data_IF_042578228153
#
_entry.id   IF_042578228153
#
_cell.length_a   1.000
_cell.length_b   1.000
_cell.length_c   1.000
_cell.angle_alpha   90.00
_cell.angle_beta   90.00
_cell.angle_gamma   90.00
#
_symmetry.space_group_name_H-M   'P 1'
#
loop_
_entity.id
_entity.type
_entity.pdbx_description
1 polymer ?
#
# COMPACT_ATOMS: atom_id res chain seq x y z
N UNK A 1 68.95 6.31 -86.55
CA UNK A 1 67.76 5.95 -86.19
C UNK A 1 67.23 4.42 -85.83
N UNK A 2 68.36 3.41 -86.38
CA UNK A 2 68.00 2.00 -85.49
C UNK A 2 68.84 2.20 -84.23
N UNK A 3 69.20 2.85 -84.28
CA UNK A 3 70.29 2.66 -81.72
C UNK A 3 68.94 3.37 -81.30
N UNK A 4 68.53 4.54 -81.42
CA UNK A 4 67.08 5.24 -80.70
C UNK A 4 65.87 4.46 -80.83
N UNK A 5 65.62 3.68 -81.70
CA UNK A 5 64.36 2.71 -81.71
C UNK A 5 64.31 1.57 -80.50
N UNK A 6 65.81 1.15 -80.50
CA UNK A 6 65.98 0.16 -80.10
C UNK A 6 66.27 0.13 -78.34
N UNK A 7 66.48 1.68 -78.29
CA UNK A 7 66.77 2.33 -76.49
C UNK A 7 64.98 2.86 -76.31
N UNK A 8 64.38 3.15 -77.41
CA UNK A 8 62.82 3.37 -76.73
C UNK A 8 62.51 1.60 -76.66
N UNK A 9 62.38 0.53 -77.56
CA UNK A 9 61.78 -0.62 -77.55
C UNK A 9 62.37 -1.33 -75.87
N UNK A 10 63.35 -0.88 -75.24
CA UNK A 10 63.98 -1.38 -74.11
C UNK A 10 63.37 -0.85 -73.06
N UNK A 11 63.15 0.53 -73.09
CA UNK A 11 62.07 1.31 -72.15
C UNK A 11 60.69 1.21 -72.01
N UNK A 12 60.44 0.80 -73.22
CA UNK A 12 58.64 0.37 -72.83
C UNK A 12 58.50 -1.25 -72.04
N UNK A 13 59.40 -1.87 -72.39
CA UNK A 13 59.48 -3.29 -71.54
C UNK A 13 60.14 -3.43 -70.56
N UNK A 14 60.44 -2.62 -69.71
CA UNK A 14 60.12 -2.66 -68.37
C UNK A 14 59.00 -1.49 -67.84
N UNK A 15 58.07 -1.31 -68.33
CA UNK A 15 56.91 -0.73 -67.82
C UNK A 15 55.28 -1.48 -68.10
N UNK A 16 55.56 -3.01 -68.34
CA UNK A 16 54.62 -3.88 -68.67
C UNK A 16 54.35 -4.38 -67.87
N UNK A 17 52.96 -4.33 -66.63
CA UNK A 17 52.99 -4.62 -65.53
C UNK A 17 52.23 -6.11 -66.48
N UNK A 18 52.27 -7.65 -66.49
CA UNK A 18 51.10 -8.05 -66.85
C UNK A 18 50.64 -8.91 -66.09
N UNK A 19 49.05 -8.77 -65.78
CA UNK A 19 48.23 -10.28 -65.22
C UNK A 19 48.76 -11.29 -66.15
N UNK A 20 48.39 -12.47 -64.98
CA UNK A 20 48.67 -13.93 -65.43
C UNK A 20 47.52 -14.23 -65.65
N UNK A 21 46.82 -14.90 -66.34
CA UNK A 21 45.68 -16.07 -66.83
C UNK A 21 45.93 -17.18 -67.08
N UNK A 22 45.62 -18.12 -65.84
CA UNK A 22 45.69 -19.54 -66.62
C UNK A 22 44.44 -20.10 -67.46
N UNK A 23 43.82 -20.62 -68.42
CA UNK A 23 42.51 -20.88 -68.95
C UNK A 23 41.77 -19.64 -69.09
N UNK A 24 42.42 -18.45 -69.47
CA UNK A 24 41.90 -17.30 -69.68
C UNK A 24 42.60 -16.42 -70.39
N UNK A 25 42.23 -15.83 -71.37
CA UNK A 25 42.86 -14.59 -72.32
C UNK A 25 42.54 -13.05 -71.81
N UNK A 26 41.66 -12.77 -70.79
CA UNK A 26 41.30 -11.88 -70.35
C UNK A 26 40.93 -11.49 -69.24
N UNK A 27 42.08 -11.87 -68.39
CA UNK A 27 42.52 -12.09 -66.58
C UNK A 27 41.78 -10.76 -66.29
N UNK A 28 40.71 -10.76 -65.05
CA UNK A 28 40.72 -9.48 -64.35
C UNK A 28 41.23 -9.56 -63.13
N UNK A 29 42.00 -10.10 -62.77
CA UNK A 29 42.43 -10.05 -61.23
C UNK A 29 44.44 -10.34 -61.86
N UNK A 30 45.12 -10.22 -60.52
CA UNK A 30 46.53 -10.50 -60.73
C UNK A 30 46.90 -11.70 -60.75
N UNK A 31 46.12 -12.62 -60.62
CA UNK A 31 46.43 -14.11 -61.37
C UNK A 31 45.13 -14.74 -61.12
N UNK A 32 44.89 -15.04 -62.01
CA UNK A 32 43.15 -15.89 -62.49
C UNK A 32 43.68 -16.76 -63.09
N UNK A 33 42.59 -18.08 -62.61
CA UNK A 33 42.96 -19.68 -62.68
C UNK A 33 41.38 -20.00 -62.65
N UNK A 34 41.18 -20.48 -64.40
CA UNK A 34 39.72 -20.59 -64.70
C UNK A 34 39.50 -21.90 -64.76
N UNK A 35 38.51 -22.81 -64.74
CA UNK A 35 38.47 -24.44 -64.72
C UNK A 35 38.18 -24.11 -65.74
N UNK A 36 38.45 -25.85 -66.54
CA UNK A 36 37.53 -26.61 -67.51
C UNK A 36 36.39 -26.52 -67.96
N UNK A 37 35.33 -26.64 -68.53
CA UNK A 37 34.09 -26.43 -67.70
C UNK A 37 34.12 -28.05 -68.97
N UNK A 38 34.53 -28.79 -69.35
CA UNK A 38 34.20 -30.21 -69.62
C UNK A 38 35.97 -30.67 -69.48
N UNK A 39 35.72 -31.59 -68.30
CA UNK A 39 36.05 -32.61 -67.57
C UNK A 39 35.71 -34.11 -68.14
N UNK A 40 37.45 -34.92 -68.78
CA UNK A 40 36.74 -36.40 -69.15
C UNK A 40 37.27 -37.28 -67.74
N UNK A 41 36.89 -38.16 -67.84
CA UNK A 41 37.63 -39.59 -66.83
C UNK A 41 38.87 -39.35 -66.46
N UNK A 42 38.31 -38.73 -65.29
CA UNK A 42 39.72 -38.83 -64.50
C UNK A 42 40.71 -37.89 -64.24
N UNK A 43 40.15 -36.73 -65.04
CA UNK A 43 40.22 -35.56 -64.99
C UNK A 43 40.08 -34.84 -64.13
N UNK A 44 40.70 -33.37 -63.18
CA UNK A 44 40.03 -33.16 -62.26
C UNK A 44 40.75 -31.59 -62.36
N UNK A 45 39.75 -30.76 -62.31
CA UNK A 45 40.01 -28.78 -61.81
C UNK A 45 40.38 -28.62 -60.47
N UNK A 46 41.59 -27.95 -59.85
CA UNK A 46 41.89 -27.14 -59.24
C UNK A 46 43.23 -26.82 -58.75
N UNK A 47 43.40 -26.12 -57.92
CA UNK A 47 45.42 -25.76 -56.94
C UNK A 47 45.61 -26.48 -55.70
N UNK A 48 46.66 -27.34 -56.83
CA UNK A 48 47.34 -28.29 -55.17
C UNK A 48 48.05 -26.93 -54.34
N UNK A 49 47.53 -26.76 -52.95
CA UNK A 49 48.17 -26.17 -52.00
C UNK A 49 49.35 -27.42 -51.44
N UNK A 50 50.02 -26.25 -50.69
CA UNK A 50 51.66 -26.98 -50.15
C UNK A 50 50.76 -28.28 -48.77
N UNK A 51 50.99 -29.62 -49.04
CA UNK A 51 50.84 -30.43 -48.13
C UNK A 51 51.73 -30.24 -47.08
N UNK A 52 51.50 -31.02 -45.87
CA UNK A 52 52.44 -31.00 -44.67
C UNK A 52 51.19 -31.80 -44.08
N UNK A 53 52.57 -32.85 -43.00
CA UNK A 53 51.87 -33.82 -41.81
C UNK A 53 52.05 -33.10 -40.94
N UNK A 54 52.65 -31.66 -40.91
CA UNK A 54 52.99 -31.48 -39.01
C UNK A 54 52.56 -29.41 -39.66
N UNK A 55 52.05 -28.69 -38.96
CA UNK A 55 52.65 -27.20 -38.68
C UNK A 55 53.25 -26.36 -38.86
N UNK A 56 53.98 -26.48 -39.71
CA UNK A 56 55.01 -25.61 -39.92
C UNK A 56 55.47 -24.15 -38.46
N UNK A 57 56.51 -24.32 -38.03
CA UNK A 57 57.27 -23.46 -37.09
C UNK A 57 58.57 -23.03 -37.34
N UNK A 58 58.77 -21.45 -37.52
CA UNK A 58 58.08 -20.55 -37.05
C UNK A 58 56.59 -20.48 -38.28
N UNK A 59 55.48 -19.95 -38.08
CA UNK A 59 54.71 -19.54 -39.32
C UNK A 59 55.05 -18.81 -40.58
N UNK A 60 54.60 -19.17 -41.96
CA UNK A 60 54.52 -18.87 -42.59
C UNK A 60 54.69 -17.57 -43.00
N UNK A 61 55.19 -16.57 -43.87
CA UNK A 61 53.99 -14.99 -44.06
C UNK A 61 52.77 -15.14 -43.93
N UNK A 62 52.10 -13.87 -43.88
CA UNK A 62 50.68 -13.91 -43.85
C UNK A 62 50.43 -14.34 -45.39
N UNK A 63 48.90 -15.59 -45.52
CA UNK A 63 48.16 -15.25 -47.14
C UNK A 63 48.69 -16.78 -47.20
N UNK A 64 49.71 -17.43 -46.58
CA UNK A 64 50.25 -18.47 -46.89
C UNK A 64 49.11 -19.98 -46.84
N UNK A 65 48.78 -20.20 -47.60
CA UNK A 65 47.72 -21.73 -47.74
C UNK A 65 48.64 -22.91 -47.68
N UNK A 66 48.06 -24.07 -46.61
CA UNK A 66 48.73 -25.41 -46.53
C UNK A 66 47.75 -26.23 -46.46
N UNK A 67 47.64 -27.55 -46.74
CA UNK A 67 47.05 -28.23 -46.30
C UNK A 67 47.28 -29.57 -45.06
N UNK A 68 46.80 -29.13 -44.17
CA UNK A 68 47.61 -30.77 -43.14
C UNK A 68 46.70 -31.63 -42.95
N UNK A 69 47.76 -32.91 -44.07
CA UNK A 69 47.09 -34.31 -44.40
C UNK A 69 47.17 -35.65 -43.54
N UNK A 70 48.12 -34.68 -42.36
CA UNK A 70 47.70 -35.88 -40.96
C UNK A 70 47.81 -34.74 -40.02
N UNK A 71 46.48 -35.81 -38.74
CA UNK A 71 46.64 -34.66 -37.10
C UNK A 71 47.73 -34.40 -36.87
N UNK A 72 48.01 -32.94 -36.61
CA UNK A 72 49.02 -32.31 -35.68
C UNK A 72 48.78 -31.86 -34.25
N UNK A 73 49.04 -32.71 -33.24
CA UNK A 73 48.11 -32.42 -31.65
C UNK A 73 46.84 -32.57 -31.73
N UNK A 74 46.56 -31.38 -31.63
CA UNK A 74 45.00 -30.58 -31.63
C UNK A 74 44.26 -30.03 -32.56
N UNK A 75 45.43 -30.32 -33.71
CA UNK A 75 44.98 -29.54 -35.20
C UNK A 75 44.63 -30.99 -36.09
N UNK A 76 43.28 -30.59 -36.41
CA UNK A 76 42.77 -31.50 -37.38
C UNK A 76 43.24 -31.33 -38.32
N UNK A 77 43.24 -32.68 -39.47
CA UNK A 77 43.61 -32.60 -40.47
C UNK A 77 42.57 -31.54 -41.57
N UNK A 78 43.02 -30.45 -42.63
CA UNK A 78 42.16 -29.88 -43.44
C UNK A 78 43.35 -28.37 -43.89
N UNK A 79 42.27 -27.53 -44.34
CA UNK A 79 43.15 -26.26 -44.60
C UNK A 79 43.30 -25.16 -43.50
N UNK A 80 44.79 -24.91 -43.61
CA UNK A 80 45.19 -23.95 -43.15
C UNK A 80 45.74 -22.79 -43.51
N UNK A 81 45.45 -21.38 -43.39
CA UNK A 81 46.23 -20.40 -43.62
C UNK A 81 46.92 -19.07 -42.42
N UNK A 82 48.36 -18.99 -43.14
CA UNK A 82 48.93 -18.37 -42.02
C UNK A 82 48.71 -16.94 -42.21
N UNK A 83 47.91 -16.44 -40.40
CA UNK A 83 48.20 -15.24 -40.48
C UNK A 83 49.54 -14.19 -40.31
N UNK A 84 50.41 -14.38 -40.40
CA UNK A 84 51.58 -14.24 -40.05
C UNK A 84 52.45 -14.41 -38.38
N UNK A 85 51.72 -14.74 -38.33
CA UNK A 85 51.86 -15.22 -36.92
C UNK A 85 51.20 -16.53 -36.13
N UNK A 86 50.45 -17.37 -37.22
CA UNK A 86 50.31 -18.92 -36.84
C UNK A 86 49.37 -19.36 -38.35
N UNK A 87 48.92 -20.65 -37.74
CA UNK A 87 48.51 -21.21 -38.82
C UNK A 87 47.18 -21.17 -37.98
N UNK A 88 45.71 -20.70 -38.66
CA UNK A 88 44.71 -20.94 -38.56
C UNK A 88 43.76 -21.96 -39.50
N UNK A 89 43.03 -22.75 -38.89
CA UNK A 89 42.13 -23.52 -39.64
C UNK A 89 41.13 -22.89 -40.08
N UNK A 90 40.65 -23.53 -41.54
CA UNK A 90 39.69 -22.65 -42.00
C UNK A 90 38.45 -23.46 -41.52
N UNK A 91 38.60 -24.44 -40.85
CA UNK A 91 36.83 -24.81 -40.09
C UNK A 91 36.34 -23.98 -39.16
N UNK A 92 37.29 -23.85 -38.19
CA UNK A 92 37.24 -22.76 -37.24
C UNK A 92 36.48 -21.54 -37.29
N UNK A 93 36.43 -21.06 -38.15
CA UNK A 93 35.41 -19.57 -38.17
C UNK A 93 33.83 -20.28 -38.34
N UNK A 94 33.51 -21.36 -38.00
CA UNK A 94 32.23 -21.88 -37.49
C UNK A 94 31.37 -22.11 -35.95
N UNK A 95 33.31 -22.69 -35.43
CA UNK A 95 33.08 -22.87 -33.72
C UNK A 95 32.97 -22.08 -32.63
N UNK A 96 32.41 -21.01 -33.15
CA UNK A 96 32.09 -20.19 -31.64
C UNK A 96 31.21 -20.66 -31.32
N UNK A 97 31.56 -20.71 -29.42
CA UNK A 97 30.62 -21.11 -28.73
C UNK A 97 29.67 -20.50 -28.20
N UNK A 98 28.22 -20.24 -29.44
CA UNK A 98 27.28 -19.81 -29.33
C UNK A 98 26.67 -19.69 -27.76
N UNK A 99 26.37 -18.39 -27.50
CA UNK A 99 25.70 -18.18 -26.44
C UNK A 99 24.35 -18.47 -26.09
N UNK A 100 23.59 -18.66 -26.95
CA UNK A 100 22.00 -19.50 -27.17
C UNK A 100 22.40 -20.42 -28.22
N UNK A 101 21.18 -21.53 -27.65
CA UNK A 101 20.85 -22.70 -28.25
C UNK A 101 19.68 -23.17 -29.18
N UNK A 102 19.31 -23.92 -29.69
CA UNK A 102 17.61 -24.37 -29.90
C UNK A 102 17.32 -24.93 -29.00
N UNK A 103 16.09 -24.40 -28.68
CA UNK A 103 15.59 -25.40 -27.67
C UNK A 103 16.05 -26.93 -27.05
N UNK A 104 16.61 -27.64 -26.07
CA UNK A 104 16.80 -28.90 -26.24
C UNK A 104 17.42 -29.42 -27.01
N UNK A 105 18.33 -28.87 -27.42
CA UNK A 105 19.54 -28.95 -28.43
C UNK A 105 20.84 -28.20 -27.99
N UNK A 106 22.02 -28.52 -28.87
CA UNK A 106 23.42 -27.87 -28.47
C UNK A 106 23.67 -27.34 -29.61
N UNK A 107 22.85 -26.86 -30.76
CA UNK A 107 22.92 -26.25 -31.81
C UNK A 107 22.58 -25.02 -31.65
N UNK A 108 23.31 -24.16 -32.37
CA UNK A 108 23.21 -22.47 -32.61
C UNK A 108 21.95 -22.27 -33.20
N UNK A 109 21.37 -21.61 -31.68
CA UNK A 109 19.91 -20.92 -32.66
C UNK A 109 20.24 -19.73 -33.60
N UNK A 110 19.72 -19.95 -34.76
CA UNK A 110 20.15 -19.57 -36.47
C UNK A 110 19.05 -18.23 -36.73
N UNK A 111 17.65 -19.02 -37.01
CA UNK A 111 16.18 -18.41 -36.91
C UNK A 111 15.81 -17.63 -35.81
N UNK A 112 15.27 -16.13 -36.38
CA UNK A 112 14.60 -15.41 -35.89
C UNK A 112 12.92 -16.01 -35.34
N UNK A 113 12.97 -16.93 -35.63
CA UNK A 113 11.86 -17.86 -35.35
C UNK A 113 11.89 -18.80 -34.36
N UNK A 114 12.96 -19.28 -33.73
CA UNK A 114 13.75 -20.18 -32.85
C UNK A 114 12.91 -20.26 -31.56
N UNK A 115 13.02 -21.16 -30.40
CA UNK A 115 12.77 -20.75 -29.21
C UNK A 115 14.38 -20.91 -28.80
N UNK A 116 15.04 -20.04 -28.26
CA UNK A 116 16.00 -19.89 -27.91
C UNK A 116 16.44 -20.25 -26.61
N UNK A 117 17.88 -21.26 -25.53
CA UNK A 117 17.92 -21.72 -24.97
C UNK A 117 19.26 -21.21 -24.22
N UNK A 118 19.83 -21.18 -22.99
CA UNK A 118 21.20 -20.91 -22.64
C UNK A 118 21.46 -21.49 -21.40
N UNK A 119 22.47 -22.78 -21.27
CA UNK A 119 22.90 -22.82 -20.14
C UNK A 119 23.86 -21.89 -19.03
N UNK A 120 23.18 -21.76 -17.86
CA UNK A 120 23.84 -20.71 -17.24
C UNK A 120 23.45 -19.44 -16.78
N UNK A 121 23.97 -18.32 -16.13
CA UNK A 121 23.64 -17.39 -15.93
C UNK A 121 23.89 -16.11 -16.76
N UNK A 122 22.96 -15.47 -17.28
CA UNK A 122 23.49 -13.87 -18.17
C UNK A 122 23.31 -13.04 -17.43
N UNK A 123 23.95 -12.31 -17.39
CA UNK A 123 24.28 -10.50 -16.84
C UNK A 123 24.38 -9.38 -18.49
N UNK A 124 23.10 -8.97 -17.76
CA UNK A 124 23.16 -7.48 -18.78
C UNK A 124 23.66 -6.22 -18.52
N UNK A 125 24.19 -5.57 -18.98
CA UNK A 125 25.18 -4.40 -18.17
C UNK A 125 26.47 -4.18 -17.07
N UNK A 126 27.76 -4.00 -17.78
CA UNK A 126 28.43 -3.85 -17.33
C UNK A 126 29.36 -2.75 -17.15
N UNK A 127 28.88 -1.26 -17.61
CA UNK A 127 29.02 -0.41 -17.81
C UNK A 127 29.02 1.10 -16.88
N UNK A 128 29.79 1.96 -16.71
CA UNK A 128 29.42 3.31 -15.39
C UNK A 128 28.68 4.56 -16.07
N UNK A 129 27.88 3.84 -17.15
CA UNK A 129 26.59 5.04 -17.91
C UNK A 129 25.45 4.84 -17.41
N UNK A 130 25.07 6.25 -17.03
CA UNK A 130 23.52 6.17 -16.58
C UNK A 130 22.41 5.95 -18.03
N UNK A 131 22.19 4.65 -18.38
CA UNK A 131 21.23 4.36 -19.08
C UNK A 131 20.31 3.12 -19.14
N UNK A 132 19.56 3.04 -19.05
CA UNK A 132 18.44 1.89 -19.17
C UNK A 132 19.33 0.77 -19.85
N UNK A 133 19.63 -0.59 -18.59
CA UNK A 133 20.73 -1.53 -19.35
C UNK A 133 19.57 -2.64 -19.91
N UNK A 134 18.69 -2.59 -19.87
CA UNK A 134 17.39 -3.40 -20.38
C UNK A 134 16.29 -2.66 -20.32
N UNK A 135 15.63 -2.49 -22.03
CA UNK A 135 14.45 -2.37 -22.48
C UNK A 135 13.29 -3.17 -22.76
N UNK A 136 12.60 -3.25 -22.49
CA UNK A 136 11.44 -4.08 -23.37
C UNK A 136 10.23 -3.77 -23.11
N UNK A 137 9.76 -3.40 -24.58
CA UNK A 137 8.82 -3.20 -25.18
C UNK A 137 7.64 -3.56 -25.89
N UNK A 138 6.47 -3.40 -25.78
CA UNK A 138 5.55 -4.30 -27.04
C UNK A 138 4.69 -3.23 -27.23
N UNK A 139 5.18 -2.72 -28.58
CA UNK A 139 3.63 -1.42 -29.26
C UNK A 139 3.36 -2.12 -30.29
N UNK A 140 1.83 -1.24 -29.98
CA UNK A 140 0.72 -1.84 -30.58
C UNK A 140 -0.20 -1.04 -30.88
N UNK A 141 -0.88 -0.86 -32.49
CA UNK A 141 -1.92 -0.45 -33.41
C UNK A 141 -3.18 -0.73 -33.38
N UNK A 142 -3.49 -1.81 -32.83
CA UNK A 142 -4.91 -2.41 -32.81
C UNK A 142 -5.93 -2.53 -31.49
N UNK A 143 -7.56 -2.35 -31.70
CA UNK A 143 -7.69 -1.73 -30.31
C UNK A 143 -7.96 -2.53 -29.45
N UNK A 144 -7.59 -4.42 -29.60
CA UNK A 144 -8.33 -5.73 -28.91
C UNK A 144 -7.75 -6.79 -28.90
N UNK A 145 -6.36 -6.53 -28.66
CA UNK A 145 -5.39 -7.43 -27.73
C UNK A 145 -4.79 -7.80 -26.60
N UNK A 146 -5.17 -8.65 -25.81
CA UNK A 146 -4.02 -8.99 -24.69
C UNK A 146 -2.10 -8.81 -24.99
N UNK A 147 -1.60 -7.93 -24.16
CA UNK A 147 -0.02 -7.77 -24.63
C UNK A 147 0.41 -8.47 -23.05
N UNK A 148 1.56 -9.06 -23.14
CA UNK A 148 2.25 -8.94 -21.85
C UNK A 148 3.55 -8.92 -22.40
N UNK A 149 4.31 -8.07 -21.52
CA UNK A 149 6.05 -7.62 -22.05
C UNK A 149 6.87 -8.15 -21.44
N UNK A 150 6.33 -9.12 -20.25
CA UNK A 150 7.47 -10.21 -19.49
C UNK A 150 6.46 -11.18 -18.77
N UNK A 151 6.72 -12.24 -18.86
CA UNK A 151 5.94 -13.38 -17.80
C UNK A 151 7.05 -14.34 -17.49
N UNK A 152 7.30 -14.48 -15.95
CA UNK A 152 7.62 -14.88 -15.06
C UNK A 152 7.55 -16.00 -14.37
N UNK A 153 8.13 -16.88 -14.52
CA UNK A 153 7.11 -18.17 -13.57
C UNK A 153 8.08 -19.27 -13.61
N UNK A 154 8.20 -19.19 -11.54
CA UNK A 154 9.11 -20.32 -11.09
C UNK A 154 8.63 -21.32 -10.69
N UNK A 155 8.43 -22.37 -11.25
CA UNK A 155 7.99 -24.06 -11.04
C UNK A 155 8.62 -24.44 -10.42
N UNK A 156 9.30 -24.26 -9.49
CA UNK A 156 10.20 -25.26 -8.10
C UNK A 156 9.14 -26.09 -7.62
N UNK A 157 9.23 -27.18 -7.71
CA UNK A 157 8.04 -28.41 -6.95
C UNK A 157 8.86 -29.12 -6.21
N UNK A 158 9.87 -29.50 -5.44
CA UNK A 158 10.57 -29.66 -4.84
C UNK A 158 10.00 -28.95 -3.22
N UNK A 159 9.63 -30.42 -2.38
CA UNK A 159 8.67 -30.34 -0.96
C UNK A 159 10.26 -30.36 0.26
N UNK A 160 11.15 -31.12 -0.88
CA UNK A 160 12.36 -30.92 0.50
C UNK A 160 12.84 -29.83 1.13
N UNK A 161 12.79 -30.05 2.59
CA UNK A 161 12.52 -28.80 3.70
C UNK A 161 13.68 -27.30 3.52
N UNK A 162 13.22 -26.95 3.32
CA UNK A 162 13.62 -25.14 3.73
C UNK A 162 14.24 -24.00 2.62
N UNK A 163 13.80 -24.72 1.39
CA UNK A 163 14.88 -23.41 0.30
C UNK A 163 13.79 -22.45 0.09
N UNK A 164 14.22 -21.37 0.34
CA UNK A 164 13.42 -20.02 -0.49
C UNK A 164 13.42 -19.82 -1.65
N UNK A 165 12.07 -19.77 -2.58
CA UNK A 165 11.80 -19.96 -3.75
C UNK A 165 11.68 -18.02 -4.12
N UNK A 166 12.53 -17.71 -5.02
CA UNK A 166 11.82 -16.12 -5.54
C UNK A 166 11.98 -16.41 -7.10
N UNK A 167 10.56 -15.83 -7.86
CA UNK A 167 10.59 -15.40 -9.27
C UNK A 167 11.03 -13.96 -9.40
N UNK A 168 10.97 -12.99 -8.67
CA UNK A 168 11.34 -12.19 -8.61
C UNK A 168 12.29 -11.49 -7.20
N UNK A 169 13.71 -10.79 -7.00
CA UNK A 169 14.69 -10.74 -6.07
C UNK A 169 15.45 -9.01 -6.83
N UNK A 170 14.99 -7.57 -5.97
CA UNK A 170 15.42 -6.63 -6.45
C UNK A 170 15.96 -5.92 -5.42
N UNK A 171 16.79 -5.89 -5.27
CA UNK A 171 17.94 -5.32 -4.42
C UNK A 171 18.20 -3.71 -5.15
N UNK A 172 17.82 -2.55 -4.60
CA UNK A 172 18.77 -1.40 -4.81
C UNK A 172 19.73 -1.27 -3.51
N UNK A 173 21.15 -1.48 -3.52
CA UNK A 173 22.27 -1.24 -2.50
C UNK A 173 22.94 0.06 -2.84
N UNK A 174 22.72 1.15 -4.12
CA UNK A 174 22.92 2.20 -4.01
C UNK A 174 23.23 3.00 -3.02
N UNK A 175 24.73 4.11 -2.91
CA UNK A 175 24.86 4.92 -1.98
C UNK A 175 24.34 5.89 -2.26
N UNK A 176 23.88 6.67 -3.44
CA UNK A 176 23.66 7.75 -4.16
C UNK A 176 22.88 8.51 -2.68
N UNK A 177 22.59 10.10 -3.02
CA UNK A 177 22.58 10.68 -2.03
C UNK A 177 21.07 11.19 -2.29
N UNK A 178 20.38 11.07 -3.51
CA UNK A 178 19.13 11.30 -4.44
C UNK A 178 18.14 10.01 -4.29
N UNK A 179 16.78 10.50 -4.90
CA UNK A 179 16.13 9.58 -4.45
C UNK A 179 16.29 7.72 -4.65
N UNK A 180 16.14 6.72 -3.54
CA UNK A 180 16.29 5.31 -3.96
C UNK A 180 15.38 4.76 -4.23
N UNK A 181 15.35 4.22 -5.41
CA UNK A 181 13.83 3.46 -5.85
C UNK A 181 14.38 2.14 -6.18
N UNK A 182 13.09 1.21 -5.48
CA UNK A 182 13.38 0.13 -5.90
C UNK A 182 12.70 -0.83 -6.84
N UNK A 183 11.38 -0.36 -6.78
CA UNK A 183 10.75 -0.52 -8.24
C UNK A 183 9.51 0.56 -8.35
N UNK A 184 9.93 1.33 -9.44
CA UNK A 184 9.06 2.42 -10.00
C UNK A 184 7.60 1.92 -10.78
N UNK A 185 6.73 1.57 -10.28
CA UNK A 185 5.27 1.29 -11.28
C UNK A 185 4.45 2.74 -11.63
N UNK A 186 3.99 2.85 -13.19
CA UNK A 186 4.36 3.76 -13.17
C UNK A 186 2.61 3.59 -14.20
N UNK A 187 1.38 3.82 -14.20
CA UNK A 187 0.72 4.02 -15.27
C UNK A 187 -0.04 5.11 -15.80
N UNK A 188 -0.04 5.39 -16.91
CA UNK A 188 -0.76 6.74 -17.83
C UNK A 188 -2.12 7.24 -17.42
N UNK A 189 -2.75 7.97 -17.73
CA UNK A 189 -4.06 8.57 -17.15
C UNK A 189 -5.01 8.04 -18.19
N UNK A 190 -4.16 8.17 -19.51
CA UNK A 190 -5.43 7.40 -20.81
C UNK A 190 -5.74 6.22 -20.59
N UNK A 191 -6.87 5.89 -21.56
CA UNK A 191 -7.97 4.67 -21.44
C UNK A 191 -8.72 4.48 -20.44
N UNK A 192 -10.07 4.19 -20.56
CA UNK A 192 -10.85 4.47 -19.65
C UNK A 192 -10.94 2.91 -19.12
N UNK A 193 -10.52 1.91 -19.48
CA UNK A 193 -10.20 0.91 -18.36
C UNK A 193 -10.12 0.93 -16.85
N UNK A 194 -10.02 0.22 -16.29
CA UNK A 194 -9.54 -0.14 -14.77
C UNK A 194 -7.99 -0.39 -14.85
N UNK A 195 -7.35 0.95 -14.10
CA UNK A 195 -5.99 0.66 -13.98
C UNK A 195 -5.54 0.17 -12.72
N UNK A 196 -4.78 -0.98 -12.82
CA UNK A 196 -4.14 -1.50 -11.72
C UNK A 196 -3.08 -1.64 -11.41
N UNK A 197 -2.02 -0.49 -10.42
CA UNK A 197 -0.62 -0.74 -10.03
C UNK A 197 0.02 -1.99 -9.70
N UNK A 198 -0.82 -2.34 -8.65
CA UNK A 198 -0.60 -3.84 -8.18
C UNK A 198 -1.12 -4.44 -8.17
N UNK A 199 -1.66 -5.93 -8.21
CA UNK A 199 -2.48 -7.35 -8.06
C UNK A 199 -2.00 -8.18 -7.58
N UNK A 200 -2.07 -8.71 -6.58
CA UNK A 200 -1.39 -9.31 -5.39
C UNK A 200 -2.32 -10.92 -4.80
N UNK A 201 -2.11 -11.34 -5.30
CA UNK A 201 -2.94 -13.09 -5.08
C UNK A 201 -1.73 -13.61 -4.20
N UNK A 202 -2.21 -13.99 -3.20
CA UNK A 202 -1.16 -15.20 -1.97
C UNK A 202 -2.83 -15.96 -1.77
N UNK A 203 -2.79 -17.15 -2.28
CA UNK A 203 -3.01 -18.24 -1.64
C UNK A 203 -2.85 -19.42 -1.03
N UNK A 204 -3.14 -19.29 0.07
CA UNK A 204 -2.97 -20.27 1.60
C UNK A 204 -3.39 -21.68 0.94
N UNK A 205 -2.45 -23.29 1.57
CA UNK A 205 -2.68 -24.26 1.73
C UNK A 205 -4.07 -24.11 2.60
N UNK A 206 -5.36 -24.95 2.83
CA UNK A 206 -6.68 -24.87 3.37
C UNK A 206 -6.01 -25.97 5.06
N UNK A 207 -4.84 -26.41 4.53
CA UNK A 207 -4.23 -27.19 5.71
C UNK A 207 -2.74 -26.48 6.21
N UNK A 208 -2.69 -25.14 5.85
CA UNK A 208 -1.52 -24.66 6.66
C UNK A 208 -1.91 -24.53 7.55
N UNK A 209 -1.03 -24.37 8.81
CA UNK A 209 -0.95 -23.49 9.93
C UNK A 209 -0.01 -22.48 10.15
N UNK A 210 0.59 -21.90 9.67
CA UNK A 210 2.10 -21.05 8.77
C UNK A 210 1.39 -20.11 8.92
N UNK A 211 1.81 -18.96 9.63
CA UNK A 211 1.57 -17.48 9.35
C UNK A 211 1.70 -16.92 8.07
N UNK A 212 1.18 -16.63 7.28
CA UNK A 212 1.21 -16.23 5.61
C UNK A 212 1.18 -14.39 5.70
N UNK A 213 1.94 -13.99 4.77
CA UNK A 213 1.74 -12.37 4.32
C UNK A 213 1.31 -12.01 3.13
N UNK A 214 0.34 -10.98 2.82
CA UNK A 214 0.28 -10.74 1.40
C UNK A 214 1.19 -10.19 0.82
N UNK A 215 0.98 -9.21 1.67
CA UNK A 215 2.30 -7.46 1.77
C UNK A 215 2.71 -7.44 3.15
N UNK A 216 4.19 -8.10 2.82
CA UNK A 216 5.03 -7.61 4.34
C UNK A 216 5.82 -6.70 4.24
N UNK A 217 5.86 -5.90 4.76
CA UNK A 217 6.86 -4.32 4.81
C UNK A 217 7.88 -4.18 6.40
N UNK A 218 8.89 -4.33 6.09
CA UNK A 218 9.68 -4.22 7.41
C UNK A 218 10.52 -2.92 7.19
N UNK A 219 10.23 -2.11 7.61
CA UNK A 219 10.64 -0.39 7.75
C UNK A 219 11.70 -0.04 8.35
N UNK A 220 12.61 0.34 8.00
CA UNK A 220 13.89 1.20 9.17
C UNK A 220 14.01 0.39 10.16
N UNK A 221 14.26 -0.74 10.25
CA UNK A 221 14.40 -1.67 11.37
C UNK A 221 15.49 -1.73 12.13
N UNK A 222 16.14 -0.68 12.00
CA UNK A 222 17.74 -0.43 12.64
C UNK A 222 18.35 0.80 12.70
N UNK A 223 17.55 1.68 12.13
CA UNK A 223 18.16 3.25 12.33
C UNK A 223 17.84 3.82 13.28
N UNK A 224 18.25 5.01 13.87
CA UNK A 224 18.70 6.21 14.89
C UNK A 224 17.87 7.52 14.41
N UNK A 225 17.52 7.45 12.60
CA UNK A 225 16.93 8.55 12.62
C UNK A 225 16.29 9.22 12.44
N UNK A 226 16.13 10.91 13.14
CA UNK A 226 14.93 11.34 13.22
C UNK A 226 13.90 11.88 12.51
N UNK A 227 14.36 11.43 11.20
CA UNK A 227 13.54 11.61 10.00
C UNK A 227 12.00 11.40 10.26
N UNK A 228 10.93 11.96 9.48
CA UNK A 228 9.78 11.00 9.20
C UNK A 228 9.79 9.61 8.63
N UNK A 229 9.32 8.78 8.64
CA UNK A 229 8.95 7.53 8.18
C UNK A 229 7.82 7.44 7.89
N UNK A 230 7.15 7.22 7.10
CA UNK A 230 6.20 6.66 6.36
C UNK A 230 6.00 5.09 5.93
N UNK A 231 5.30 4.41 6.98
CA UNK A 231 5.37 2.78 6.60
C UNK A 231 4.91 2.41 5.19
N UNK A 232 3.17 3.11 5.08
CA UNK A 232 2.65 3.38 3.54
C UNK A 232 2.00 4.74 3.49
N UNK A 233 1.77 4.94 2.31
CA UNK A 233 1.77 6.11 2.26
C UNK A 233 0.39 6.07 0.93
N UNK A 234 -0.33 6.45 1.25
CA UNK A 234 -1.69 6.24 0.11
C UNK A 234 -2.02 7.53 0.44
N UNK A 235 -2.09 8.11 -1.44
CA UNK A 235 -3.19 9.74 -1.00
C UNK A 235 -3.48 9.50 -2.87
N UNK A 236 -5.26 9.83 -2.52
CA UNK A 236 -5.86 9.67 -3.64
C UNK A 236 -6.65 10.49 -3.83
N UNK A 237 -7.19 10.87 -5.35
CA UNK A 237 -7.61 12.21 -5.62
C UNK A 237 -6.63 13.63 -5.43
N UNK A 238 -8.07 14.82 -5.41
CA UNK A 238 -7.33 16.15 -5.52
C UNK A 238 -8.23 16.94 -5.02
N UNK A 239 -8.09 18.29 -4.66
CA UNK A 239 -9.48 18.88 -4.17
C UNK A 239 -10.18 19.27 -5.45
N UNK A 240 -10.43 18.67 -6.54
CA UNK A 240 -11.22 18.57 -7.86
C UNK A 240 -12.03 17.28 -7.96
N UNK A 241 -11.28 16.21 -7.12
CA UNK A 241 -12.00 14.97 -7.42
C UNK A 241 -13.59 15.18 -6.71
N UNK A 242 -14.29 14.60 -7.66
CA UNK A 242 -16.19 14.39 -7.19
C UNK A 242 -16.66 12.78 -6.91
N UNK A 243 -15.68 11.76 -7.71
CA UNK A 243 -15.87 10.38 -7.46
C UNK A 243 -15.44 9.80 -6.02
N UNK A 244 -16.17 8.86 -5.40
CA UNK A 244 -16.10 8.13 -4.05
C UNK A 244 -14.58 7.52 -4.14
N UNK A 245 -14.12 7.88 -3.23
CA UNK A 245 -12.83 7.38 -2.87
C UNK A 245 -12.12 6.55 -1.59
N UNK A 246 -11.53 5.59 -1.19
CA UNK A 246 -11.16 5.45 -0.77
C UNK A 246 -9.60 5.43 -0.47
N UNK A 247 -8.96 5.76 0.73
CA UNK A 247 -7.20 5.87 1.06
C UNK A 247 -7.09 4.59 1.41
N UNK A 248 -7.71 3.60 2.18
CA UNK A 248 -7.82 2.34 2.31
C UNK A 248 -9.34 1.51 1.98
N UNK A 249 -9.49 0.56 1.61
CA UNK A 249 -10.73 -0.06 1.53
C UNK A 249 -9.70 -1.57 1.68
N UNK A 250 -10.08 -1.82 3.38
CA UNK A 250 -10.28 -3.12 4.15
C UNK A 250 -11.52 -3.95 4.67
N UNK A 251 -11.36 -4.84 4.05
CA UNK A 251 -12.29 -5.96 4.70
C UNK A 251 -12.05 -7.51 5.16
N UNK A 252 -12.30 -7.88 6.46
CA UNK A 252 -12.02 -9.00 7.45
C UNK A 252 -13.38 -9.78 7.47
N UNK A 253 -13.18 -10.80 6.99
CA UNK A 253 -14.15 -12.19 7.11
C UNK A 253 -13.92 -13.19 7.74
N UNK A 254 -14.81 -13.17 8.97
CA UNK A 254 -14.75 -15.27 8.96
C UNK A 254 -15.73 -15.29 9.72
N UNK A 255 -16.33 -16.79 10.08
CA UNK A 255 -17.54 -17.64 10.24
C UNK A 255 -17.99 -17.19 11.25
N UNK A 256 -17.38 -15.71 12.16
CA UNK A 256 -18.03 -15.77 13.83
C UNK A 256 -17.28 -16.56 15.11
N UNK A 257 -16.07 -17.50 14.42
CA UNK A 257 -16.01 -18.39 14.60
C UNK A 257 -14.61 -17.60 16.60
N UNK A 258 -13.86 -16.72 15.43
CA UNK A 258 -13.07 -16.10 16.03
C UNK A 258 -13.24 -14.56 15.44
N UNK A 259 -11.62 -13.38 16.04
CA UNK A 259 -12.36 -12.28 15.56
C UNK A 259 -11.72 -11.70 13.88
N UNK A 260 -12.66 -10.95 13.54
CA UNK A 260 -11.90 -10.66 11.95
C UNK A 260 -11.72 -9.31 12.65
N UNK A 261 -10.42 -8.54 12.14
CA UNK A 261 -10.33 -7.31 12.17
C UNK A 261 -9.75 -6.66 11.03
N UNK A 262 -10.80 -5.85 10.22
CA UNK A 262 -10.25 -4.70 9.14
C UNK A 262 -9.17 -3.80 9.36
N UNK A 263 -8.75 -3.66 10.64
CA UNK A 263 -7.46 -2.72 10.96
C UNK A 263 -7.11 -3.44 12.23
N UNK A 264 -5.77 -3.26 12.24
CA UNK A 264 -5.05 -3.70 13.87
C UNK A 264 -4.10 -2.61 14.12
N UNK A 265 -4.40 -1.64 15.02
CA UNK A 265 -3.40 -0.63 14.84
C UNK A 265 -2.43 -0.61 16.37
N UNK A 266 -1.10 -0.85 16.58
CA UNK A 266 -0.65 -1.04 17.97
C UNK A 266 0.50 0.17 17.65
N UNK A 267 0.66 0.63 19.07
CA UNK A 267 1.44 2.02 19.00
C UNK A 267 1.41 2.85 20.04
N UNK A 268 2.18 3.84 20.20
CA UNK A 268 2.26 4.70 21.31
C UNK A 268 0.79 5.17 21.38
N UNK A 269 0.39 5.79 20.17
CA UNK A 269 -0.71 6.88 19.77
C UNK A 269 -2.06 6.29 18.34
N UNK A 270 -3.02 6.80 18.57
CA UNK A 270 -3.65 6.50 17.61
C UNK A 270 -4.47 8.12 16.79
N UNK A 271 -4.35 8.54 16.25
CA UNK A 271 -4.80 9.78 15.42
C UNK A 271 -5.71 9.85 14.41
N UNK A 272 -7.33 10.73 14.21
CA UNK A 272 -7.65 10.77 13.00
C UNK A 272 -7.66 11.96 12.65
N UNK A 273 -7.46 12.30 11.98
CA UNK A 273 -7.22 13.94 11.18
C UNK A 273 -7.93 14.33 10.19
N UNK A 274 -8.67 15.65 9.66
CA UNK A 274 -8.98 15.76 8.50
C UNK A 274 -8.22 16.11 7.57
N UNK A 275 -8.20 16.94 6.57
CA UNK A 275 -7.42 17.05 5.56
C UNK A 275 -6.33 17.88 5.19
N UNK A 276 -6.34 18.56 5.87
CA UNK A 276 -5.86 19.83 6.49
C UNK A 276 -4.90 19.91 7.34
N UNK A 277 -5.16 18.75 8.45
CA UNK A 277 -4.15 18.43 9.42
C UNK A 277 -4.51 18.88 10.38
N UNK A 278 -5.65 19.98 10.56
CA UNK A 278 -6.19 20.96 11.58
C UNK A 278 -6.54 20.93 12.65
N UNK A 279 -7.42 19.81 12.28
CA UNK A 279 -8.83 19.53 12.99
C UNK A 279 -8.29 17.81 13.18
N UNK A 280 -9.57 17.26 14.24
CA UNK A 280 -9.35 15.69 14.49
C UNK A 280 -9.26 15.68 15.83
N UNK A 281 -8.69 14.62 16.42
CA UNK A 281 -8.39 13.80 17.63
C UNK A 281 -7.63 12.56 17.86
N UNK A 282 -6.93 12.62 18.90
CA UNK A 282 -6.11 11.78 19.36
C UNK A 282 -6.67 10.50 20.27
N UNK A 283 -7.16 9.79 19.74
CA UNK A 283 -7.39 8.43 21.35
C UNK A 283 -6.82 8.18 22.50
N UNK A 284 -7.26 7.83 23.53
CA UNK A 284 -6.29 6.99 24.74
C UNK A 284 -5.93 6.11 24.38
N UNK A 285 -4.90 6.13 25.06
CA UNK A 285 -3.84 5.04 25.05
C UNK A 285 -4.44 3.79 26.16
N UNK A 286 -5.38 4.23 27.23
CA UNK A 286 -5.65 3.17 28.34
C UNK A 286 -7.22 3.15 28.12
N UNK A 287 -7.90 1.63 28.26
CA UNK A 287 -9.41 1.93 28.28
C UNK A 287 -10.09 2.79 29.65
N UNK A 288 -11.38 2.57 28.63
CA UNK A 288 -12.21 3.79 30.27
C UNK A 288 -12.78 2.58 31.01
N UNK A 289 -13.01 2.85 32.04
CA UNK A 289 -13.72 2.31 33.36
C UNK A 289 -15.32 2.36 33.04
N UNK A 290 -15.53 0.73 33.75
CA UNK A 290 -17.30 0.77 33.42
C UNK A 290 -18.36 1.80 33.96
N UNK A 291 -19.16 2.47 32.17
CA UNK A 291 -19.89 3.43 32.46
C UNK A 291 -19.30 4.92 32.03
N UNK A 292 -18.02 4.37 31.74
CA UNK A 292 -17.60 6.01 30.86
C UNK A 292 -17.78 5.88 29.17
N UNK A 293 -17.82 7.29 29.16
CA UNK A 293 -18.12 7.37 27.44
C UNK A 293 -16.63 8.43 26.77
N UNK A 294 -16.40 8.00 26.04
CA UNK A 294 -15.24 8.78 25.33
C UNK A 294 -15.75 9.99 24.87
N UNK A 295 -15.01 10.72 25.31
CA UNK A 295 -15.59 12.63 25.01
C UNK A 295 -14.26 13.36 24.15
N UNK A 296 -14.46 14.22 23.82
CA UNK A 296 -13.56 15.52 23.54
C UNK A 296 -13.52 16.42 24.17
N UNK A 297 -12.11 17.07 24.19
CA UNK A 297 -12.31 19.03 25.00
C UNK A 297 -12.33 19.95 23.92
N UNK A 298 -12.74 19.45 22.63
CA UNK A 298 -13.11 20.11 21.39
C UNK A 298 -11.79 21.10 20.65
N UNK A 299 -10.29 20.41 21.82
CA UNK A 299 -9.18 21.05 21.48
C UNK A 299 -8.12 19.74 21.23
N UNK A 300 -8.87 18.54 20.15
CA UNK A 300 -8.38 17.22 19.88
C UNK A 300 -7.86 16.46 20.40
N UNK A 301 -8.52 16.32 22.18
CA UNK A 301 -8.09 15.51 23.02
C UNK A 301 -8.99 14.68 23.07
N UNK A 302 -9.08 13.32 22.89
CA UNK A 302 -10.55 12.44 23.35
C UNK A 302 -10.29 11.58 24.53
N UNK A 303 -10.46 11.33 25.70
CA UNK A 303 -10.91 11.20 26.66
C UNK A 303 -11.95 10.15 27.48
N UNK A 304 -11.80 9.35 28.47
CA UNK A 304 -12.77 8.64 29.03
C UNK A 304 -13.35 9.63 29.95
N UNK A 305 -14.89 10.20 30.08
CA UNK A 305 -15.32 10.52 30.62
C UNK A 305 -16.39 10.07 31.78
N UNK A 306 -16.98 10.79 32.87
CA UNK A 306 -18.58 10.34 32.92
C UNK A 306 -19.21 10.79 32.53
N UNK A 307 -20.28 10.64 32.10
CA UNK A 307 -21.87 10.99 31.25
C UNK A 307 -22.11 12.49 32.32
N UNK A 308 -22.21 13.57 31.72
CA UNK A 308 -22.70 14.85 33.00
C UNK A 308 -24.40 14.32 32.89
N UNK A 309 -25.30 13.86 33.42
CA UNK A 309 -26.22 13.96 33.48
C UNK A 309 -26.93 14.81 33.69
N UNK A 310 -27.39 15.13 32.09
CA UNK A 310 -28.11 16.55 32.02
C UNK A 310 -29.40 16.31 32.14
N UNK A 311 -30.30 15.35 32.92
CA UNK A 311 -31.27 15.40 33.34
C UNK A 311 -31.48 15.83 34.59
N UNK A 312 -31.72 17.02 34.37
CA UNK A 312 -32.88 17.75 35.60
C UNK A 312 -34.16 16.51 35.67
N UNK A 313 -34.08 15.43 35.72
CA UNK A 313 -35.37 15.19 36.43
C UNK A 313 -35.83 15.71 37.63
N UNK A 314 -37.70 16.27 37.33
CA UNK A 314 -37.90 16.25 38.44
C UNK A 314 -37.41 15.60 40.10
N UNK A 315 -36.90 15.84 40.96
CA UNK A 315 -36.54 14.68 41.78
C UNK A 315 -38.31 14.55 42.51
N UNK A 316 -38.92 13.67 42.05
CA UNK A 316 -40.32 13.07 42.82
C UNK A 316 -39.85 13.10 44.19
N UNK A 317 -40.64 13.03 44.96
CA UNK A 317 -40.86 12.45 46.57
C UNK A 317 -42.29 12.50 47.03
N UNK A 318 -42.16 11.34 47.88
CA UNK A 318 -43.95 11.28 48.08
C UNK A 318 -43.78 11.09 49.93
N UNK A 319 -44.57 11.80 50.30
CA UNK A 319 -44.56 11.82 51.75
C UNK A 319 -45.98 11.65 52.37
N UNK A 320 -45.96 10.87 53.33
CA UNK A 320 -47.40 11.05 54.25
C UNK A 320 -47.72 12.14 55.22
N UNK A 321 -48.88 12.75 55.39
CA UNK A 321 -49.27 13.31 56.27
C UNK A 321 -48.77 12.73 57.57
N UNK A 322 -48.71 13.76 59.08
CA UNK A 322 -48.33 13.63 60.07
C UNK A 322 -49.59 14.13 60.68
N UNK A 323 -49.85 13.20 61.91
CA UNK A 323 -51.38 14.09 62.95
C UNK A 323 -50.99 15.18 63.53
N UNK A 324 -51.66 15.77 64.19
CA UNK A 324 -52.03 17.29 64.31
C UNK A 324 -50.86 17.34 65.53
N UNK A 325 -50.46 18.49 65.06
CA UNK A 325 -48.99 19.27 66.31
C UNK A 325 -47.55 18.52 66.02
N UNK A 326 -47.54 17.10 64.83
CA UNK A 326 -46.62 16.76 64.46
C UNK A 326 -46.94 16.35 62.92
N UNK A 327 -46.64 17.30 62.42
CA UNK A 327 -46.60 17.37 60.98
C UNK A 327 -45.28 16.59 60.59
N UNK A 328 -45.19 16.45 58.97
CA UNK A 328 -44.25 15.21 58.27
C UNK A 328 -43.38 16.38 57.75
N UNK A 329 -42.06 16.51 58.13
CA UNK A 329 -41.12 17.42 57.54
C UNK A 329 -40.26 16.74 55.91
N UNK A 330 -40.71 18.44 55.20
CA UNK A 330 -40.67 18.04 53.75
C UNK A 330 -39.03 18.48 53.69
N UNK A 331 -38.34 17.17 53.05
CA UNK A 331 -36.58 17.26 53.46
C UNK A 331 -35.81 17.14 52.08
N UNK A 332 -36.73 16.69 51.13
CA UNK A 332 -36.33 17.02 49.65
C UNK A 332 -37.20 16.94 48.49
N UNK A 333 -36.74 16.49 47.18
CA UNK A 333 -37.59 16.63 45.82
C UNK A 333 -38.03 18.02 45.62
N UNK A 334 -38.21 18.54 44.27
CA UNK A 334 -38.86 19.47 43.58
C UNK A 334 -40.47 19.38 43.39
N UNK A 335 -40.74 17.73 43.31
CA UNK A 335 -42.22 17.75 43.19
C UNK A 335 -42.55 16.50 43.85
N UNK A 336 -43.41 17.13 44.47
CA UNK A 336 -43.69 16.29 45.94
C UNK A 336 -44.94 15.44 45.95
N UNK A 337 -45.87 14.31 45.46
CA UNK A 337 -46.74 13.50 45.95
C UNK A 337 -47.02 13.99 47.72
N UNK A 338 -48.21 14.51 48.02
CA UNK A 338 -48.70 14.75 49.67
C UNK A 338 -50.04 13.42 49.68
N UNK A 339 -49.52 12.42 50.29
CA UNK A 339 -50.86 11.48 50.75
C UNK A 339 -51.51 11.49 52.29
N UNK A 340 -52.10 13.00 52.45
CA UNK A 340 -52.85 12.83 53.61
C UNK A 340 -54.06 11.45 54.06
N UNK A 341 -53.75 11.44 55.10
CA UNK A 341 -55.07 10.06 55.61
C UNK A 341 -55.92 10.96 56.97
N UNK A 342 -56.71 10.07 56.59
CA UNK A 342 -57.83 10.63 58.14
C UNK A 342 -57.11 10.81 59.42
N UNK A 343 -56.99 11.57 60.06
CA UNK A 343 -56.02 12.35 61.47
C UNK A 343 -54.48 12.49 61.34
N UNK A 344 -54.20 12.15 59.59
CA UNK A 344 -52.74 12.62 59.54
C UNK A 344 -52.40 12.94 58.34
N UNK A 345 -53.01 14.61 58.43
CA UNK A 345 -53.09 15.53 57.19
C UNK A 345 -51.91 16.55 57.08
N UNK A 346 -51.05 16.82 58.21
CA UNK A 346 -49.81 17.86 58.31
C UNK A 346 -48.82 17.38 57.48
N UNK A 347 -48.18 18.23 56.75
CA UNK A 347 -46.60 18.37 56.37
C UNK A 347 -46.13 19.58 57.01
N UNK A 348 -44.54 20.29 57.24
CA UNK A 348 -43.77 20.94 57.28
C UNK A 348 -42.88 21.22 56.40
N UNK A 349 -42.95 22.61 55.63
CA UNK A 349 -41.85 22.81 54.60
C UNK A 349 -40.69 22.91 55.89
N UNK A 350 -39.52 23.36 55.48
CA UNK A 350 -37.98 23.86 55.94
C UNK A 350 -38.68 25.35 56.60
N UNK A 351 -37.44 25.91 57.20
CA UNK A 351 -37.52 27.38 57.59
C UNK A 351 -37.42 28.03 55.98
N UNK A 352 -38.00 28.73 55.97
CA UNK A 352 -37.51 29.45 54.50
C UNK A 352 -36.34 30.59 54.30
N UNK A 353 -35.56 30.61 55.54
CA UNK A 353 -34.51 31.42 55.60
C UNK A 353 -33.04 30.57 55.45
N UNK A 354 -33.48 29.22 55.80
CA UNK A 354 -32.12 28.35 55.22
C UNK A 354 -32.56 27.50 54.16
N UNK A 355 -33.44 27.96 53.14
CA UNK A 355 -33.59 27.75 51.90
C UNK A 355 -34.47 28.55 50.70
N UNK A 356 -33.41 29.80 51.01
CA UNK A 356 -33.26 31.09 49.62
C UNK A 356 -33.76 30.00 48.17
N UNK A 357 -35.10 30.80 47.70
CA UNK A 357 -35.16 30.03 46.25
C UNK A 357 -34.96 29.36 45.66
N UNK A 358 -35.82 27.92 47.00
CA UNK A 358 -35.95 26.67 46.90
C UNK A 358 -37.77 26.52 46.34
N UNK A 359 -38.02 26.11 45.10
CA UNK A 359 -39.16 25.85 44.80
C UNK A 359 -39.83 24.39 44.83
N UNK A 360 -41.26 24.31 45.84
CA UNK A 360 -41.47 22.86 45.37
C UNK A 360 -43.06 23.35 44.77
N UNK A 361 -43.36 21.64 43.52
CA UNK A 361 -44.54 21.68 43.27
C UNK A 361 -44.75 20.70 43.87
N UNK A 362 -46.24 20.98 44.86
CA UNK A 362 -46.84 20.15 45.86
C UNK A 362 -47.99 19.57 45.37
N UNK A 363 -48.45 18.38 45.23
CA UNK A 363 -49.85 17.70 45.16
C UNK A 363 -50.32 16.95 46.12
N UNK A 364 -51.59 17.57 46.27
CA UNK A 364 -52.28 16.31 47.22
C UNK A 364 -53.02 14.81 46.46
N UNK A 365 -52.43 13.82 46.46
CA UNK A 365 -52.94 13.00 45.88
C UNK A 365 -53.90 12.41 46.62
N UNK A 366 -54.66 12.65 47.81
CA UNK A 366 -55.97 12.02 48.11
C UNK A 366 -57.08 12.54 47.70
N UNK A 367 -58.74 11.76 47.28
CA UNK A 367 -59.36 12.90 46.87
C UNK A 367 -60.16 12.70 47.74
N UNK A 368 -60.32 12.36 49.27
CA UNK A 368 -60.77 12.93 50.20
C UNK A 368 -60.28 13.88 51.42
N UNK A 369 -58.99 13.75 51.54
CA UNK A 369 -58.29 14.11 52.57
C UNK A 369 -57.61 15.59 52.12
N UNK A 370 -57.88 16.43 52.61
CA UNK A 370 -57.22 17.65 52.98
C UNK A 370 -55.73 17.90 52.96
N UNK A 371 -55.27 17.92 52.86
CA UNK A 371 -53.27 18.02 53.14
C UNK A 371 -53.25 19.87 53.96
N UNK A 372 -52.86 19.84 54.60
CA UNK A 372 -52.20 21.67 55.74
C UNK A 372 -50.89 21.40 55.26
N UNK A 373 -50.14 22.65 54.87
CA UNK A 373 -48.82 22.57 54.75
C UNK A 373 -48.16 23.82 55.77
N UNK A 374 -47.39 23.57 56.71
CA UNK A 374 -47.24 24.49 57.81
C UNK A 374 -45.38 24.72 57.31
N UNK A 375 -45.45 25.89 57.71
CA UNK A 375 -43.95 26.51 57.70
C UNK A 375 -43.61 26.87 59.26
N UNK A 376 -42.58 26.51 59.57
CA UNK A 376 -42.26 27.33 61.05
C UNK A 376 -42.23 28.23 61.96
N UNK A 377 -43.37 28.49 62.67
CA UNK A 377 -43.20 29.34 63.61
C UNK A 377 -42.57 29.63 65.16
N UNK A 378 -41.49 30.89 65.23
CA UNK A 378 -41.30 31.85 64.45
C UNK A 378 -40.75 31.33 62.93
N UNK A 379 -41.04 31.99 62.02
CA UNK A 379 -39.74 31.49 61.20
C UNK A 379 -40.14 31.95 59.49
N UNK A 380 -41.75 31.94 59.00
CA UNK A 380 -41.71 32.40 57.78
C UNK A 380 -43.56 32.37 57.53
N UNK A 381 -43.87 33.58 56.81
CA UNK A 381 -45.28 33.23 56.87
C UNK A 381 -45.63 32.52 55.18
N UNK A 382 -47.07 32.44 54.87
CA UNK A 382 -47.35 32.21 53.61
C UNK A 382 -48.08 33.35 52.79
N UNK A 383 -47.61 33.86 51.15
CA UNK A 383 -48.22 34.98 50.97
C UNK A 383 -48.85 33.94 49.76
N UNK A 384 -49.83 34.69 49.54
CA UNK A 384 -50.01 34.06 48.07
C UNK A 384 -49.64 35.08 46.83
N UNK A 385 -49.60 34.73 45.92
CA UNK A 385 -48.73 34.80 44.79
C UNK A 385 -49.83 36.44 44.03
N UNK A 386 -50.96 36.56 44.19
CA UNK A 386 -51.21 37.20 43.87
C UNK A 386 -52.01 38.38 45.09
N UNK A 387 -51.06 38.14 46.56
CA UNK A 387 -51.32 39.13 47.52
C UNK A 387 -50.19 39.94 47.80
N UNK A 388 -49.89 40.66 48.88
CA UNK A 388 -48.83 41.43 49.83
C UNK A 388 -49.19 40.81 50.97
N UNK A 389 -50.50 40.19 51.27
CA UNK A 389 -51.22 40.49 53.22
C UNK A 389 -50.42 38.82 52.93
N UNK A 390 -50.34 38.64 54.73
CA UNK A 390 -49.49 37.05 55.66
C UNK A 390 -51.49 36.15 54.44
N UNK A 391 -51.38 35.23 54.52
CA UNK A 391 -51.84 33.90 54.99
C UNK A 391 -51.78 33.24 55.84
N UNK A 392 -51.22 33.62 56.91
CA UNK A 392 -50.61 33.29 58.38
C UNK A 392 -49.60 32.18 57.89
N UNK A 393 -49.16 31.08 58.87
CA UNK A 393 -48.37 30.06 59.03
C UNK A 393 -48.53 28.42 58.40
N UNK A 394 -50.20 27.99 58.00
CA UNK A 394 -50.70 27.11 56.89
C UNK A 394 -51.26 27.51 56.00
N UNK A 395 -50.90 26.83 54.77
CA UNK A 395 -51.99 26.67 53.88
C UNK A 395 -52.97 24.86 53.63
N UNK A 396 -53.89 25.31 52.97
CA UNK A 396 -54.67 23.69 52.99
C UNK A 396 -55.12 23.78 51.51
N UNK A 397 -54.74 22.45 51.22
CA UNK A 397 -54.39 21.96 50.02
C UNK A 397 -55.87 20.80 50.02
N UNK A 398 -57.47 21.54 49.82
CA UNK A 398 -58.11 20.59 49.87
C UNK A 398 -58.07 19.45 48.68
N UNK A 399 -58.84 18.08 48.83
CA UNK A 399 -59.25 16.98 48.08
C UNK A 399 -59.27 17.30 46.85
N UNK A 400 -60.41 17.96 46.69
CA UNK A 400 -61.08 18.05 45.56
C UNK A 400 -61.18 19.80 44.90
N UNK A 401 -60.03 20.97 44.82
CA UNK A 401 -60.30 22.07 44.76
C UNK A 401 -59.16 22.61 43.68
N UNK A 402 -59.21 23.58 42.81
CA UNK A 402 -57.99 23.99 42.80
C UNK A 402 -56.63 24.57 43.41
N UNK A 403 -56.78 24.39 44.80
CA UNK A 403 -55.16 24.16 45.87
C UNK A 403 -54.81 22.86 45.89
N UNK A 404 -55.34 22.07 45.15
CA UNK A 404 -54.88 20.24 44.91
C UNK A 404 -53.73 20.27 44.21
N UNK A 405 -52.77 21.07 43.84
CA UNK A 405 -51.61 21.23 43.58
C UNK A 405 -51.25 22.63 43.73
N UNK A 406 -50.20 22.91 43.91
CA UNK A 406 -49.64 24.36 44.28
C UNK A 406 -48.35 24.43 43.93
N UNK A 407 -47.94 25.39 43.69
CA UNK A 407 -46.12 25.69 43.34
C UNK A 407 -46.10 26.86 45.04
N UNK A 408 -44.60 26.73 45.70
CA UNK A 408 -44.33 27.14 46.96
C UNK A 408 -43.18 27.15 46.65
N UNK A 409 -42.76 28.58 46.80
CA UNK A 409 -41.39 29.34 46.38
C UNK A 409 -40.85 30.11 47.72
N UNK A 410 -39.35 29.78 48.30
CA UNK A 410 -39.06 30.78 49.43
C UNK A 410 -38.24 31.78 49.00
N UNK A 411 -38.65 33.21 49.37
CA UNK A 411 -38.32 34.88 49.04
C UNK A 411 -36.59 34.51 49.90
N UNK A 412 -36.24 33.59 51.06
CA UNK A 412 -35.22 33.96 51.98
C UNK A 412 -35.78 34.66 53.43
N UNK A 413 -36.73 34.57 52.96
CA UNK A 413 -37.50 35.17 54.37
C UNK A 413 -39.02 34.41 55.08
N UNK A 414 -39.97 34.05 53.77
CA UNK A 414 -41.45 33.78 53.97
C UNK A 414 -41.96 33.11 52.43
N UNK A 415 -42.55 32.24 52.27
CA UNK A 415 -43.26 31.59 51.71
C UNK A 415 -44.32 31.87 50.69
N UNK A 416 -43.94 32.13 49.24
CA UNK A 416 -44.74 32.63 48.33
C UNK A 416 -45.62 31.03 47.59
N UNK A 417 -46.62 31.23 47.32
CA UNK A 417 -47.09 30.26 47.03
C UNK A 417 -48.67 30.45 46.02
N UNK A 418 -48.86 29.42 44.96
CA UNK A 418 -49.96 29.98 43.90
C UNK A 418 -50.40 28.23 44.00
N UNK A 419 -51.59 28.65 43.36
CA UNK A 419 -52.50 27.21 42.46
C UNK A 419 -52.37 27.16 41.40
N UNK A 420 -52.11 26.00 40.66
CA UNK A 420 -52.56 25.11 39.16
C UNK A 420 -53.41 24.72 39.21
N UNK A 421 -54.33 26.16 38.79
CA UNK A 421 -55.90 25.19 38.72
C UNK A 421 -57.43 27.21 38.34
N UNK A 422 -57.46 27.23 37.51
CA UNK A 422 -58.27 27.94 37.51
C UNK A 422 -59.92 27.06 38.00
#
# INVERSE_FOLDING_TARGET
>A
MKQFLLIFLIAISYSVTGQVGIGTATPVTDLQVEASTSLGPGEFNGIMVPRVSNIPSPAAPAGTIIYLDTVDGSNPIGFYFSNGSAYQNVTDLSSGTAAFFDSGTTTNATATTSEIFRSGRTRFGNDGVPASVVSIENQGALASEDRTTLSITNRHSSSALSSNTFSINVNNTSSARGNKVGINNEISSSGDGTHIGLNNLTEINSSSSATSYGINNNIDTGSTSAGTIYGIRTVSGNSTSTGVRYGIYSQAINDGSNNAYSGYFSGDRFAIRNEADTDGYELPTVDGSAGQVLTTDGSGNASWGNPIATNTSLNLASYSGGPSGSATPIDNGSYLNLSPTAGNQEFLLPEPTTVPGRMYILRNISNSENAVIYTPNPGGEFYASNSSSSAGFNITMNANSNTKTIYVISDGMNWTFGSYGF
#
